data_IF_196132753254
#
_entry.id   IF_196132753254
#
_cell.length_a   1.000
_cell.length_b   1.000
_cell.length_c   1.000
_cell.angle_alpha   90.00
_cell.angle_beta   90.00
_cell.angle_gamma   90.00
#
_symmetry.space_group_name_H-M   'P 1'
#
loop_
_entity.id
_entity.type
_entity.pdbx_description
1 polymer ?
#
# COMPACT_ATOMS: atom_id res chain seq x y z
N UNK A 1 18.40 -9.29 1.68
CA UNK A 1 17.80 -9.26 2.36
C UNK A 1 16.31 -9.37 1.95
N UNK A 2 16.01 -8.05 1.54
CA UNK A 2 14.30 -7.89 0.82
C UNK A 2 14.77 -7.60 -1.17
N UNK A 3 13.60 -7.84 -1.94
CA UNK A 3 13.33 -7.38 -2.78
C UNK A 3 12.48 -6.48 -3.10
N UNK A 4 11.75 -5.92 -2.22
CA UNK A 4 10.79 -4.43 -2.38
C UNK A 4 11.49 -3.78 -1.10
N UNK A 5 11.10 -2.22 -1.40
CA UNK A 5 10.66 -1.30 -0.54
C UNK A 5 9.45 -0.41 -0.36
N UNK A 6 8.75 0.22 0.66
CA UNK A 6 7.81 0.98 0.64
C UNK A 6 8.50 2.49 0.84
N UNK A 7 8.36 3.43 0.01
CA UNK A 7 9.22 4.73 0.19
C UNK A 7 7.95 5.85 0.40
N UNK A 8 8.61 6.05 1.93
CA UNK A 8 7.00 7.36 2.38
C UNK A 8 8.10 8.67 2.22
N UNK A 9 9.02 9.24 1.87
CA UNK A 9 10.01 10.45 1.70
C UNK A 9 8.64 10.87 0.31
N UNK A 10 8.01 10.00 -0.67
CA UNK A 10 7.29 10.73 -1.43
C UNK A 10 5.84 11.12 -1.16
N UNK A 11 5.62 10.64 0.43
CA UNK A 11 4.49 11.20 1.18
C UNK A 11 4.69 12.57 1.47
N UNK A 12 6.01 12.98 1.61
CA UNK A 12 6.07 14.45 2.32
C UNK A 12 6.41 15.57 1.09
N UNK A 13 6.92 14.90 0.22
CA UNK A 13 7.46 15.88 -0.83
C UNK A 13 7.08 15.10 -2.24
N UNK A 14 6.78 16.01 -3.30
CA UNK A 14 6.72 15.55 -4.40
C UNK A 14 7.94 15.43 -5.35
N UNK A 15 8.50 14.31 -5.52
CA UNK A 15 9.70 14.11 -6.23
C UNK A 15 9.75 14.53 -7.45
N UNK A 16 10.70 15.25 -7.91
CA UNK A 16 11.71 15.64 -9.28
C UNK A 16 11.74 14.54 -9.54
N UNK A 17 11.23 14.30 -11.57
CA UNK A 17 11.92 13.44 -12.40
C UNK A 17 12.98 12.90 -12.53
N UNK A 18 13.93 13.36 -12.28
CA UNK A 18 15.38 13.49 -12.22
C UNK A 18 15.73 12.79 -10.69
N UNK A 19 15.07 12.73 -10.18
CA UNK A 19 15.09 12.34 -8.35
C UNK A 19 14.66 10.80 -8.28
N UNK A 20 13.36 9.93 -9.40
CA UNK A 20 13.17 9.33 -9.63
C UNK A 20 14.13 7.96 -10.33
N UNK A 21 14.20 8.83 -12.01
CA UNK A 21 15.31 8.09 -12.68
C UNK A 21 16.61 8.16 -12.07
N UNK A 22 17.20 8.97 -11.16
CA UNK A 22 18.37 8.42 -10.25
C UNK A 22 17.92 7.44 -9.10
N UNK A 23 16.89 7.06 -8.36
CA UNK A 23 16.36 5.63 -7.87
C UNK A 23 16.12 4.88 -8.86
N UNK A 24 15.65 4.71 -10.17
CA UNK A 24 15.76 3.29 -11.30
C UNK A 24 17.10 2.55 -11.14
N UNK A 25 17.75 4.01 -11.61
CA UNK A 25 19.63 3.71 -12.30
C UNK A 25 20.14 3.05 -11.12
N UNK A 26 19.92 2.95 -9.74
CA UNK A 26 20.41 2.58 -8.58
C UNK A 26 19.64 1.69 -7.62
N UNK A 27 18.63 0.96 -8.47
CA UNK A 27 17.74 -0.63 -7.87
C UNK A 27 18.27 -1.64 -8.66
N UNK A 28 18.55 -2.46 -7.62
CA UNK A 28 19.38 -3.50 -7.66
C UNK A 28 18.19 -4.45 -9.26
N UNK A 29 19.18 -5.61 -9.50
CA UNK A 29 18.17 -6.34 -10.53
C UNK A 29 16.99 -7.31 -9.66
N UNK A 30 15.93 -7.40 -10.31
CA UNK A 30 14.82 -8.10 -9.77
C UNK A 30 14.20 -7.41 -7.80
N UNK A 31 14.52 -5.96 -7.92
CA UNK A 31 13.74 -5.02 -6.62
C UNK A 31 12.68 -3.81 -7.00
N UNK A 32 11.65 -4.02 -6.57
CA UNK A 32 10.44 -2.97 -6.90
C UNK A 32 10.33 -2.37 -5.61
N UNK A 33 10.29 -0.91 -5.95
CA UNK A 33 10.19 0.36 -5.72
C UNK A 33 8.63 0.46 -5.44
N UNK A 34 7.79 0.91 -4.30
CA UNK A 34 6.69 0.89 -3.74
C UNK A 34 6.73 2.29 -3.42
N UNK A 35 5.85 3.30 -4.27
CA UNK A 35 5.67 4.75 -3.85
C UNK A 35 4.89 4.97 -3.16
N UNK A 36 4.92 5.48 -2.01
CA UNK A 36 3.56 5.99 -0.86
C UNK A 36 3.14 7.22 -1.69
N UNK A 37 1.64 7.50 -2.07
CA UNK A 37 1.17 8.99 -2.61
C UNK A 37 0.96 9.75 -1.65
N UNK A 38 1.71 11.24 -2.24
CA UNK A 38 1.53 12.63 -1.43
C UNK A 38 0.50 13.18 -0.62
N UNK A 39 0.77 13.46 0.35
CA UNK A 39 -0.25 13.58 1.57
C UNK A 39 -0.88 14.97 0.33
N UNK A 40 -0.73 15.73 -0.38
CA UNK A 40 -1.27 16.76 -1.15
C UNK A 40 -2.70 15.52 -1.50
N UNK A 41 -2.38 14.63 -2.17
CA UNK A 41 -3.45 13.98 -2.57
C UNK A 41 -3.91 13.31 -1.41
N UNK A 42 -3.70 12.63 -0.98
CA UNK A 42 -4.42 11.53 0.16
C UNK A 42 -4.85 12.36 1.31
N UNK A 43 -4.63 13.56 2.19
CA UNK A 43 -5.08 14.19 2.80
C UNK A 43 -5.57 15.35 3.12
N UNK A 44 -4.60 16.62 1.91
CA UNK A 44 -5.51 17.76 1.34
C UNK A 44 -6.73 17.50 0.40
N UNK A 45 -7.34 16.69 -0.10
CA UNK A 45 -7.93 16.74 -1.67
C UNK A 45 -8.99 17.07 -1.14
N UNK A 46 -9.70 17.81 0.11
CA UNK A 46 -10.88 18.82 0.58
C UNK A 46 -10.45 19.79 0.20
N UNK A 47 -9.42 20.42 0.18
CA UNK A 47 -9.46 21.46 -0.16
C UNK A 47 -9.48 22.28 -2.03
N UNK A 48 -9.04 21.25 -2.70
CA UNK A 48 -9.44 21.22 -3.90
C UNK A 48 -9.59 19.56 -4.61
N UNK A 49 -10.39 18.96 -4.57
CA UNK A 49 -10.83 17.77 -5.69
C UNK A 49 -10.54 17.88 -6.82
N UNK A 50 -10.20 18.67 -7.84
CA UNK A 50 -9.80 18.68 -8.82
C UNK A 50 -8.08 18.51 -8.91
N UNK A 51 -7.86 19.93 -8.31
CA UNK A 51 -6.28 19.68 -7.92
C UNK A 51 -5.94 18.48 -7.90
N UNK A 52 -5.69 17.52 -6.43
CA UNK A 52 -6.33 16.51 -6.12
C UNK A 52 -5.64 15.36 -6.89
N UNK A 53 -6.96 15.18 -7.59
CA UNK A 53 -7.35 14.17 -8.68
C UNK A 53 -6.51 14.31 -9.97
N UNK A 54 -6.17 15.61 -10.11
CA UNK A 54 -4.93 15.78 -11.36
C UNK A 54 -3.27 15.20 -10.58
N UNK A 55 -3.42 16.04 -9.34
CA UNK A 55 -2.15 15.19 -8.95
C UNK A 55 -1.91 14.19 -8.66
N UNK A 56 -2.69 12.99 -8.93
CA UNK A 56 -3.08 11.62 -8.55
C UNK A 56 -2.29 11.16 -10.07
N UNK A 57 -2.88 11.65 -11.25
CA UNK A 57 -2.49 11.66 -12.28
C UNK A 57 -0.72 11.67 -12.87
N UNK A 58 -0.61 12.92 -12.60
CA UNK A 58 0.61 13.32 -12.31
C UNK A 58 1.92 12.41 -11.18
N UNK A 59 1.30 12.14 -9.96
CA UNK A 59 1.86 11.46 -9.59
C UNK A 59 1.99 9.29 -9.98
N UNK A 60 0.92 8.84 -10.86
CA UNK A 60 1.23 7.84 -11.13
C UNK A 60 2.46 7.80 -12.54
N UNK A 61 2.28 8.93 -13.21
CA UNK A 61 3.00 9.12 -14.42
C UNK A 61 4.63 9.11 -14.00
N UNK A 62 4.59 9.93 -12.85
CA UNK A 62 5.93 9.79 -12.24
C UNK A 62 6.03 8.51 -11.52
N UNK A 63 5.68 7.53 -11.11
CA UNK A 63 6.13 6.22 -10.89
C UNK A 63 6.41 5.46 -11.88
N UNK A 64 5.52 5.67 -13.07
CA UNK A 64 5.86 4.78 -14.34
C UNK A 64 7.73 4.93 -14.47
N UNK A 65 8.36 6.32 -14.57
CA UNK A 65 9.86 6.76 -14.46
C UNK A 65 10.68 5.36 -14.12
N UNK A 66 9.96 4.63 -13.00
CA UNK A 66 10.30 3.17 -12.35
C UNK A 66 10.77 2.34 -13.30
N UNK A 67 9.63 1.85 -14.49
CA UNK A 67 10.21 0.74 -15.25
C UNK A 67 9.58 -0.65 -14.88
N UNK A 68 10.64 -1.22 -15.19
CA UNK A 68 11.02 -2.42 -13.63
C UNK A 68 10.93 -2.27 -12.92
N UNK A 69 11.33 -1.77 -12.06
CA UNK A 69 11.47 -1.53 -10.92
C UNK A 69 10.15 -0.61 -10.32
N UNK A 70 9.17 -0.60 -10.99
CA UNK A 70 7.64 0.08 -10.42
C UNK A 70 6.74 -1.00 -9.88
N UNK A 71 7.47 -1.11 -8.48
CA UNK A 71 5.97 -1.86 -7.71
C UNK A 71 4.43 -1.05 -7.58
N UNK A 72 3.59 -1.51 -6.73
CA UNK A 72 2.36 -0.70 -6.81
C UNK A 72 2.72 0.69 -5.99
N UNK A 73 2.08 1.44 -6.44
CA UNK A 73 1.67 3.18 -5.62
C UNK A 73 0.86 2.82 -4.39
N UNK A 74 0.87 3.37 -3.34
CA UNK A 74 0.17 3.12 -1.94
C UNK A 74 -0.50 4.30 -1.94
N UNK A 75 -1.43 4.47 -1.66
CA UNK A 75 -2.77 5.57 -1.17
C UNK A 75 -3.39 5.67 0.34
N UNK A 76 -2.48 6.02 0.75
CA UNK A 76 -3.11 5.63 2.75
C UNK A 76 -3.93 7.14 2.71
N UNK A 77 -5.58 7.38 2.99
CA UNK A 77 -5.92 8.26 3.35
C UNK A 77 -5.99 7.91 4.67
N UNK A 78 -6.68 9.34 5.59
CA UNK A 78 -6.82 9.33 6.66
C UNK A 78 -8.41 9.52 7.26
N UNK A 79 -8.14 9.41 8.59
CA UNK A 79 -9.36 8.74 9.74
C UNK A 79 -11.01 9.38 8.85
N UNK A 80 -10.60 10.57 8.49
CA UNK A 80 -11.45 11.64 8.22
C UNK A 80 -12.02 11.28 6.60
N UNK A 81 -11.87 10.43 5.70
CA UNK A 81 -11.79 9.83 4.50
C UNK A 81 -13.10 8.94 4.68
N UNK A 82 -14.39 9.81 3.96
CA UNK A 82 -15.53 8.68 3.97
C UNK A 82 -16.87 9.28 2.94
N UNK A 83 -15.96 9.61 1.97
CA UNK A 83 -16.87 9.92 0.67
C UNK A 83 -16.80 9.19 -1.09
N UNK A 84 -17.82 8.24 -0.91
CA UNK A 84 -18.25 7.47 -2.12
C UNK A 84 -17.30 8.40 -3.81
N UNK A 85 -18.39 9.67 -3.90
CA UNK A 85 -17.80 10.49 -5.12
C UNK A 85 -16.39 10.96 -5.08
N UNK A 86 -16.05 11.04 -4.03
CA UNK A 86 -14.21 11.10 -4.04
C UNK A 86 -13.79 9.99 -4.40
N UNK A 87 -13.79 8.52 -3.50
CA UNK A 87 -13.65 7.56 -4.16
C UNK A 87 -13.36 7.50 -5.89
N UNK A 88 -15.19 7.69 -6.57
CA UNK A 88 -15.04 7.29 -7.46
C UNK A 88 -14.44 8.34 -8.26
N UNK A 89 -13.67 9.71 -7.78
CA UNK A 89 -12.89 10.63 -8.84
C UNK A 89 -11.17 10.18 -8.88
N UNK A 90 -11.18 9.12 -7.82
CA UNK A 90 -9.73 8.98 -7.85
C UNK A 90 -9.47 7.82 -8.53
N UNK A 91 -10.40 6.38 -8.67
CA UNK A 91 -10.48 5.38 -9.37
C UNK A 91 -10.30 5.34 -10.50
N UNK A 92 -11.37 6.83 -10.78
CA UNK A 92 -11.45 7.51 -12.70
C UNK A 92 -9.98 7.56 -13.53
N UNK A 93 -8.81 7.88 -12.37
CA UNK A 93 -7.67 8.39 -12.68
C UNK A 93 -6.42 7.21 -12.91
N UNK A 94 -6.97 5.85 -12.61
CA UNK A 94 -6.32 4.74 -11.94
C UNK A 94 -6.55 3.93 -13.53
N UNK A 95 -5.60 3.91 -14.26
CA UNK A 95 -5.56 3.00 -15.61
C UNK A 95 -4.93 1.41 -15.21
N UNK A 96 -5.31 0.88 -16.24
CA UNK A 96 -5.51 -0.76 -15.78
C UNK A 96 -3.78 -1.43 -15.68
N UNK A 97 -2.76 -0.20 -16.65
CA UNK A 97 -1.33 -0.61 -16.59
C UNK A 97 -0.79 -0.02 -15.34
N UNK A 98 -1.64 0.56 -14.38
CA UNK A 98 -0.85 1.39 -12.74
C UNK A 98 -1.23 -0.03 -11.53
N UNK A 99 -0.62 -0.25 -11.11
CA UNK A 99 -1.15 -1.63 -10.09
C UNK A 99 -1.22 -0.11 -8.58
N UNK A 100 -1.99 -0.05 -8.25
CA UNK A 100 -2.53 1.15 -6.77
C UNK A 100 -2.85 -0.16 -5.62
N UNK A 101 -2.61 0.68 -4.70
CA UNK A 101 -3.38 -0.39 -2.88
C UNK A 101 -3.41 0.94 -2.10
N UNK A 102 -4.92 1.20 -1.89
CA UNK A 102 -5.47 1.82 -1.10
C UNK A 102 -5.95 0.93 0.39
N UNK A 103 -5.23 2.26 1.25
CA UNK A 103 -5.43 1.96 2.43
C UNK A 103 -6.45 3.13 3.65
N UNK A 104 -7.55 2.24 3.87
CA UNK A 104 -8.90 3.30 4.22
C UNK A 104 -8.64 3.11 6.29
N UNK A 105 -8.18 4.40 7.11
CA UNK A 105 -8.25 4.54 8.30
C UNK A 105 -9.53 4.92 8.64
N UNK A 106 -10.88 5.03 7.89
CA UNK A 106 -12.06 5.12 8.21
C UNK A 106 -12.75 3.90 8.31
N UNK A 107 -13.46 3.48 9.44
CA UNK A 107 -14.04 2.31 10.26
C UNK A 107 -15.34 1.92 9.20
N UNK A 108 -16.17 3.08 9.28
CA UNK A 108 -17.39 3.11 8.28
C UNK A 108 -16.56 2.42 6.24
N UNK A 109 -15.51 2.88 5.93
CA UNK A 109 -14.97 2.69 4.45
C UNK A 109 -14.07 1.73 4.78
N UNK A 110 -13.47 0.85 5.85
CA UNK A 110 -12.67 -0.19 6.07
C UNK A 110 -14.09 -1.68 6.19
N UNK A 111 -14.67 -1.60 6.73
CA UNK A 111 -15.85 -2.13 6.68
C UNK A 111 -17.01 -2.54 5.66
N UNK A 112 -17.09 -1.46 4.42
CA UNK A 112 -17.86 -1.12 3.24
C UNK A 112 -17.60 -2.00 2.33
N UNK A 113 -18.50 -2.78 1.79
CA UNK A 113 -18.50 -3.70 1.01
C UNK A 113 -18.41 -3.11 -0.26
N UNK A 114 -19.68 -1.84 -1.16
CA UNK A 114 -19.79 -1.23 -1.98
C UNK A 114 -18.19 -0.62 -2.38
N UNK A 115 -17.58 -0.08 -1.18
CA UNK A 115 -16.08 0.30 -1.55
C UNK A 115 -15.16 -0.72 -1.99
N UNK A 116 -14.98 -2.13 -1.53
CA UNK A 116 -14.77 -3.05 -2.36
C UNK A 116 -14.77 -3.65 -3.26
N UNK A 117 -16.25 -3.59 -3.51
CA UNK A 117 -16.58 -3.93 -5.06
C UNK A 117 -16.17 -2.69 -5.50
N UNK A 118 -16.09 -1.23 -5.71
CA UNK A 118 -15.80 -0.38 -6.74
C UNK A 118 -13.95 -0.34 -6.92
N UNK A 119 -13.16 -0.83 -5.73
CA UNK A 119 -12.01 -1.33 -5.91
C UNK A 119 -11.66 -2.46 -6.50
N UNK A 120 -12.82 -3.59 -6.77
CA UNK A 120 -12.10 -4.64 -7.64
C UNK A 120 -12.48 -4.34 -8.86
N UNK A 121 -13.49 -3.50 -8.54
CA UNK A 121 -13.86 -2.75 -10.56
C UNK A 121 -12.85 -2.83 -11.28
N UNK A 122 -12.12 -1.98 -10.64
CA UNK A 122 -10.83 -1.20 -11.13
C UNK A 122 -9.60 -1.82 -10.81
N UNK A 123 -9.65 -3.06 -10.60
CA UNK A 123 -8.27 -3.90 -10.17
C UNK A 123 -7.25 -2.78 -9.42
N UNK A 124 -7.93 -2.48 -8.19
CA UNK A 124 -7.34 -1.48 -7.22
C UNK A 124 -7.05 -2.83 -5.77
N UNK A 125 -6.10 -2.85 -5.16
CA UNK A 125 -5.96 -3.54 -4.04
C UNK A 125 -6.27 -3.04 -2.75
N UNK A 126 -6.79 -3.95 -2.37
CA UNK A 126 -7.78 -3.19 -0.63
C UNK A 126 -6.28 -3.41 0.02
N UNK A 127 -5.48 -2.35 0.31
CA UNK A 127 -4.93 -2.91 2.05
C UNK A 127 -5.38 -3.31 2.94
N UNK A 128 -5.00 -4.58 2.96
CA UNK A 128 -4.75 -5.25 4.22
C UNK A 128 -4.09 -4.45 5.18
N UNK A 129 -4.35 -4.44 6.54
CA UNK A 129 -2.89 -4.36 7.70
C UNK A 129 -4.06 -4.60 8.99
N UNK A 130 -2.35 -4.56 9.67
CA UNK A 130 -2.68 -5.06 11.23
C UNK A 130 -2.89 -3.32 12.01
N UNK A 131 -3.45 -3.13 12.51
CA UNK A 131 -3.44 -1.77 13.46
C UNK A 131 -4.07 -2.04 14.68
N UNK A 132 -3.25 -1.80 16.15
CA UNK A 132 -4.14 -2.12 17.40
C UNK A 132 -5.80 -1.69 17.59
N UNK A 133 -6.54 -0.59 16.97
CA UNK A 133 -7.65 -0.29 17.14
C UNK A 133 -8.47 -0.95 16.69
N UNK A 134 -8.38 -1.92 15.27
CA UNK A 134 -9.35 -2.59 14.79
C UNK A 134 -8.17 -3.82 14.01
N UNK A 135 -9.44 -5.15 14.26
CA UNK A 135 -9.06 -6.36 13.40
C UNK A 135 -8.28 -6.21 12.02
N UNK A 136 -7.68 -6.87 10.92
CA UNK A 136 -7.72 -6.87 9.62
C UNK A 136 -8.59 -6.83 8.83
N UNK A 137 -9.50 -6.60 8.03
CA UNK A 137 -10.14 -6.69 6.96
C UNK A 137 -9.62 -7.45 6.31
N UNK A 138 -9.30 -8.60 5.91
CA UNK A 138 -8.83 -9.88 4.82
C UNK A 138 -9.71 -9.54 3.25
N UNK A 139 -9.53 -8.92 2.46
CA UNK A 139 -10.26 -8.95 1.26
C UNK A 139 -9.18 -9.02 -0.08
N UNK A 140 -9.79 -9.32 -1.29
CA UNK A 140 -9.04 -9.56 -2.21
C UNK A 140 -10.07 -8.84 -3.44
N UNK A 141 -8.95 -7.53 -4.05
CA UNK A 141 -9.68 -6.59 -4.88
C UNK A 141 -9.09 -6.10 -6.32
N UNK A 142 -8.12 -7.01 -5.88
CA UNK A 142 -7.05 -6.72 -7.53
C UNK A 142 -6.49 -8.41 -7.97
N UNK A 143 -5.68 -8.49 -8.43
CA UNK A 143 -5.27 -9.48 -9.66
C UNK A 143 -3.41 -9.42 -8.89
N UNK A 144 -3.08 -8.91 -7.61
CA UNK A 144 -2.17 -8.83 -6.46
C UNK A 144 -2.72 -8.45 -4.84
N UNK A 145 -2.41 -8.80 -3.93
CA UNK A 145 -2.56 -8.20 -2.68
C UNK A 145 -1.67 -7.23 -1.81
N UNK A 146 -2.02 -6.76 -0.91
CA UNK A 146 -1.16 -5.56 -0.61
C UNK A 146 -1.25 -5.40 1.25
N UNK A 147 -0.18 -6.10 1.73
CA UNK A 147 -0.58 -6.21 3.23
C UNK A 147 0.47 -5.13 4.06
N UNK A 148 0.14 -3.95 5.05
CA UNK A 148 0.64 -3.50 5.88
C UNK A 148 0.65 -3.77 7.12
N UNK A 149 2.29 -3.77 8.09
CA UNK A 149 1.88 -4.30 9.57
C UNK A 149 2.55 -2.96 10.50
N UNK A 150 1.21 -2.21 11.10
CA UNK A 150 1.89 -1.07 11.67
C UNK A 150 1.80 -1.35 13.20
N UNK A 151 2.43 -2.60 13.66
CA UNK A 151 2.53 -2.93 15.26
C UNK A 151 1.37 -3.35 15.71
N UNK A 152 1.49 -4.43 16.69
CA UNK A 152 0.66 -5.17 16.81
C UNK A 152 -0.13 -4.70 18.05
N UNK A 153 0.37 -4.18 18.94
CA UNK A 153 0.11 -3.97 20.36
C UNK A 153 -0.01 -2.17 20.48
N UNK A 154 1.42 -1.61 19.58
CA UNK A 154 1.76 -0.14 19.77
C UNK A 154 1.88 0.05 18.40
N UNK A 155 1.54 1.17 18.14
CA UNK A 155 1.61 1.94 16.97
C UNK A 155 2.78 2.14 16.42
N UNK A 156 3.71 1.77 15.45
CA UNK A 156 5.14 1.48 15.14
C UNK A 156 6.20 1.10 16.26
N UNK A 157 5.81 0.59 17.05
CA UNK A 157 6.83 0.39 18.28
C UNK A 157 6.38 -1.18 18.79
N UNK A 158 5.95 -1.58 18.32
CA UNK A 158 5.70 -3.57 18.79
C UNK A 158 6.03 -4.50 18.19
N UNK A 159 6.77 -5.41 18.45
CA UNK A 159 7.17 -6.48 17.56
C UNK A 159 5.79 -7.63 17.49
N UNK A 160 5.85 -8.64 16.39
CA UNK A 160 4.90 -9.75 16.01
C UNK A 160 5.07 -10.77 16.76
N UNK A 161 4.26 -11.27 17.24
CA UNK A 161 4.58 -13.07 17.38
C UNK A 161 4.12 -13.69 15.93
N UNK A 162 4.63 -14.89 16.11
CA UNK A 162 4.40 -15.64 15.05
C UNK A 162 3.09 -15.91 14.89
N UNK A 163 2.10 -16.37 15.89
CA UNK A 163 0.82 -16.48 16.25
C UNK A 163 0.05 -15.06 16.14
N UNK A 164 0.92 -13.93 16.52
CA UNK A 164 -0.05 -12.49 15.41
C UNK A 164 0.51 -12.56 13.84
N UNK A 165 1.30 -13.01 13.68
CA UNK A 165 1.16 -13.01 12.27
C UNK A 165 0.80 -13.90 11.42
N UNK A 166 0.30 -15.66 11.75
CA UNK A 166 -0.30 -16.55 10.88
C UNK A 166 -1.77 -16.10 10.31
N UNK A 167 -2.32 -15.28 10.69
CA UNK A 167 -3.12 -14.74 10.41
C UNK A 167 -3.26 -14.21 8.66
N UNK A 168 -2.44 -13.62 8.35
CA UNK A 168 -1.42 -12.61 7.70
C UNK A 168 -0.68 -13.51 6.71
N UNK A 169 0.01 -14.36 7.54
CA UNK A 169 0.50 -15.72 6.78
C UNK A 169 -0.12 -16.37 5.79
N UNK A 170 -1.24 -17.24 6.31
CA UNK A 170 -2.16 -18.05 6.05
C UNK A 170 -3.16 -17.41 4.39
N UNK A 171 -3.15 -15.93 4.33
CA UNK A 171 -3.72 -15.39 3.72
C UNK A 171 -3.19 -15.22 2.25
N UNK A 172 -1.79 -14.59 2.75
CA UNK A 172 -0.84 -14.80 1.84
C UNK A 172 -0.09 -15.69 1.12
N UNK A 173 0.03 -16.83 1.75
CA UNK A 173 -0.14 -18.42 1.20
C UNK A 173 -1.31 -18.58 0.57
N UNK A 174 -2.35 -18.38 0.79
CA UNK A 174 -3.47 -18.70 -0.28
C UNK A 174 -3.67 -17.93 -1.07
N UNK A 175 -2.97 -16.57 -1.25
CA UNK A 175 -3.12 -15.87 -2.43
C UNK A 175 -2.15 -16.16 -3.56
N UNK A 176 -0.43 -16.17 -3.24
CA UNK A 176 0.55 -17.09 -3.82
C UNK A 176 0.08 -18.31 -4.43
N UNK A 177 -0.79 -19.32 -3.62
CA UNK A 177 -1.31 -20.49 -4.17
C UNK A 177 -2.64 -20.29 -5.54
N UNK A 178 -2.94 -19.29 -5.44
CA UNK A 178 -3.65 -18.37 -6.63
C UNK A 178 -3.46 -17.62 -8.04
N UNK A 179 -1.59 -17.51 -7.74
CA UNK A 179 -0.90 -16.93 -8.78
C UNK A 179 -0.76 -15.50 -8.54
N UNK A 180 -1.35 -14.80 -7.30
CA UNK A 180 -1.38 -13.76 -7.03
C UNK A 180 0.04 -12.95 -6.64
N UNK A 181 0.51 -12.00 -6.75
CA UNK A 181 1.55 -11.35 -6.39
C UNK A 181 1.03 -10.99 -4.72
N UNK A 182 1.92 -11.03 -3.71
CA UNK A 182 1.76 -10.74 -2.34
C UNK A 182 2.96 -9.42 -2.07
N UNK A 183 2.41 -8.41 -1.70
CA UNK A 183 2.99 -7.14 -1.02
C UNK A 183 3.21 -6.94 0.40
N UNK A 184 3.72 -7.47 1.20
CA UNK A 184 3.95 -7.39 2.73
C UNK A 184 4.90 -6.31 3.18
N UNK A 185 4.36 -5.00 4.17
CA UNK A 185 5.41 -4.31 4.17
C UNK A 185 5.10 -3.87 5.90
N UNK A 186 6.32 -4.16 6.82
CA UNK A 186 6.17 -3.64 7.82
C UNK A 186 6.85 -2.09 8.42
N UNK A 187 5.87 -1.14 9.26
CA UNK A 187 6.71 0.24 9.47
C UNK A 187 6.72 -0.05 10.90
N UNK A 188 6.96 -0.88 11.68
CA UNK A 188 6.98 -1.10 13.27
C UNK A 188 8.54 -0.72 13.66
N UNK A 189 9.28 0.19 13.31
CA UNK A 189 10.44 0.74 13.20
C UNK A 189 10.81 1.37 15.03
N UNK A 190 10.45 1.53 14.86
CA UNK A 190 10.36 2.50 16.20
C UNK A 190 11.31 1.91 17.34
N UNK A 191 11.52 0.76 17.15
CA UNK A 191 12.71 -0.22 18.38
C UNK A 191 13.29 -1.55 17.34
N UNK A 192 13.44 -1.17 15.75
CA UNK A 192 14.37 -1.98 14.89
C UNK A 192 13.40 -3.21 14.51
N UNK A 193 12.39 -3.55 14.94
CA UNK A 193 11.32 -4.60 15.05
C UNK A 193 11.01 -5.14 13.42
N UNK A 194 10.83 -4.16 12.35
CA UNK A 194 10.18 -4.14 11.19
C UNK A 194 11.30 -5.34 10.30
N UNK A 195 12.55 -5.15 10.79
CA UNK A 195 13.45 -6.44 9.58
C UNK A 195 13.53 -7.43 9.96
N UNK A 196 13.30 -8.23 11.21
CA UNK A 196 13.00 -9.46 11.97
C UNK A 196 11.66 -9.90 11.82
N UNK A 197 10.76 -8.93 11.75
CA UNK A 197 9.11 -9.14 11.63
C UNK A 197 8.96 -9.81 10.32
N UNK A 198 9.93 -8.96 9.33
CA UNK A 198 9.58 -9.04 8.02
C UNK A 198 10.19 -10.58 7.25
N UNK A 199 11.37 -10.52 8.05
CA UNK A 199 12.36 -11.69 8.16
C UNK A 199 11.48 -13.16 8.28
N UNK A 200 10.64 -13.19 9.56
CA UNK A 200 9.87 -14.18 10.21
C UNK A 200 8.63 -14.66 9.28
N UNK A 201 8.32 -13.39 8.78
CA UNK A 201 6.68 -13.08 8.19
C UNK A 201 7.02 -14.22 6.71
N UNK A 202 8.10 -13.68 6.07
CA UNK A 202 8.37 -14.69 4.69
C UNK A 202 8.93 -16.31 4.89
N UNK A 203 9.95 -16.32 5.86
CA UNK A 203 9.80 -17.75 6.20
C UNK A 203 8.30 -18.59 6.50
N UNK A 204 7.66 -17.59 7.14
CA UNK A 204 5.99 -18.69 7.51
C UNK A 204 5.64 -18.60 6.03
N UNK A 205 5.27 -17.70 5.08
CA UNK A 205 5.29 -17.63 3.66
C UNK A 205 5.97 -18.73 2.82
N UNK A 206 7.30 -18.88 2.22
CA UNK A 206 7.86 -19.60 1.86
C UNK A 206 8.24 -20.69 2.27
N UNK A 207 8.76 -21.19 3.61
CA UNK A 207 8.25 -22.29 3.95
C UNK A 207 7.22 -22.98 3.59
#
# INVERSE_FOLDING_TARGET
YFNTVEINYTFYHMPRESTVEKWRRQCPENFLMVLKASRLITHYYKKNLESASFLLGKFLKLADILGEHRGPVLMQFPPSFADHAVLDKFLSRIKPEHRVAMEFRNRQFLEDEAVREKLAAHNVAFCVYSWPRFGPVFAVTADFVYIRFHGAKRLYASSYSREELEPFADFARAQLAEGRDVFAFFNNDAEGYAVDNALTFREMVEG
#
